data_IF_440940732560
#
_entry.id   IF_440940732560
#
_cell.length_a   1.000
_cell.length_b   1.000
_cell.length_c   1.000
_cell.angle_alpha   90.00
_cell.angle_beta   90.00
_cell.angle_gamma   90.00
#
_symmetry.space_group_name_H-M   'P 1'
#
loop_
_entity.id
_entity.type
_entity.pdbx_description
1 polymer ?
#
# COMPACT_ATOMS: atom_id res chain seq x y z
N UNK A 1 9.84 10.33 28.25
CA UNK A 1 9.25 9.06 26.98
C UNK A 1 8.82 10.41 26.06
N UNK A 2 10.08 9.42 24.83
CA UNK A 2 9.69 10.39 23.96
C UNK A 2 7.94 10.39 23.24
N UNK A 3 7.27 11.21 22.60
CA UNK A 3 5.45 11.14 22.42
C UNK A 3 5.94 9.82 21.20
N UNK A 4 5.00 9.11 21.05
CA UNK A 4 4.96 8.19 19.82
C UNK A 4 4.01 9.22 18.54
N UNK A 5 4.74 9.34 17.48
CA UNK A 5 4.37 9.91 16.27
C UNK A 5 3.20 8.92 15.80
N UNK A 6 2.14 9.82 14.80
CA UNK A 6 1.36 9.11 13.88
C UNK A 6 2.32 8.88 12.58
N UNK A 7 1.98 7.53 12.23
CA UNK A 7 2.62 7.25 11.13
C UNK A 7 1.17 7.38 9.90
N UNK A 8 1.16 7.99 9.07
CA UNK A 8 0.21 7.64 8.02
C UNK A 8 1.19 7.04 6.78
N UNK A 9 1.22 5.82 6.48
CA UNK A 9 0.98 4.51 5.80
C UNK A 9 0.34 4.38 4.39
N UNK A 10 0.95 5.29 3.46
CA UNK A 10 0.17 5.22 2.02
C UNK A 10 0.26 4.09 0.82
N UNK A 11 -0.39 4.07 0.61
CA UNK A 11 -0.79 3.14 -1.26
C UNK A 11 -0.37 4.40 -2.02
N UNK A 12 -0.15 3.50 -3.28
CA UNK A 12 0.06 5.04 -4.16
C UNK A 12 -0.87 4.61 -5.27
N UNK A 13 -1.20 3.73 -6.11
CA UNK A 13 -1.96 3.38 -7.51
C UNK A 13 -2.71 3.26 -7.16
N UNK A 14 -3.75 4.10 -7.09
CA UNK A 14 -5.88 4.24 -7.06
C UNK A 14 -5.81 5.34 -5.53
N UNK A 15 -4.47 5.28 -4.93
CA UNK A 15 -4.35 5.99 -3.71
C UNK A 15 -4.01 7.53 -3.48
N UNK A 16 -2.85 7.46 -3.33
CA UNK A 16 -2.00 8.85 -4.13
C UNK A 16 -2.42 9.10 -5.37
N UNK A 17 -2.48 8.19 -6.38
CA UNK A 17 -2.12 8.60 -7.86
C UNK A 17 -3.62 7.70 -8.66
N UNK A 18 -3.98 8.05 -9.26
CA UNK A 18 -4.97 7.39 -10.54
C UNK A 18 -4.61 6.53 -10.97
N UNK A 19 -5.83 5.37 -10.81
CA UNK A 19 -4.79 4.14 -11.62
C UNK A 19 -4.50 4.44 -13.44
N UNK A 20 -3.16 3.78 -13.91
CA UNK A 20 -2.93 4.22 -15.34
C UNK A 20 -4.05 3.08 -16.18
N UNK A 21 -4.01 3.61 -17.51
CA UNK A 21 -5.27 2.80 -18.16
C UNK A 21 -4.44 1.23 -18.70
N UNK A 22 -3.22 1.31 -18.81
CA UNK A 22 -2.57 -0.34 -19.05
C UNK A 22 -1.47 -0.82 -17.73
N UNK A 23 -2.03 -0.98 -16.90
CA UNK A 23 -1.30 -1.57 -15.50
C UNK A 23 -0.64 -2.85 -15.89
N UNK A 24 -0.84 -3.63 -16.68
CA UNK A 24 -0.10 -5.25 -16.94
C UNK A 24 0.78 -5.19 -17.98
N UNK A 25 0.66 -4.37 -18.84
CA UNK A 25 1.87 -4.19 -20.09
C UNK A 25 2.75 -3.82 -19.75
N UNK A 26 3.13 -3.85 -18.91
CA UNK A 26 5.08 -3.17 -18.36
C UNK A 26 5.31 -4.43 -17.86
N UNK A 27 4.40 -5.41 -16.99
CA UNK A 27 5.35 -6.42 -16.11
C UNK A 27 5.18 -7.63 -17.31
N UNK A 28 4.12 -7.48 -18.53
CA UNK A 28 4.15 -8.75 -20.01
C UNK A 28 5.53 -8.23 -20.35
N UNK A 29 6.21 -6.87 -20.69
CA UNK A 29 6.97 -6.81 -21.77
C UNK A 29 8.22 -7.05 -20.94
N UNK A 30 8.25 -6.72 -19.32
CA UNK A 30 9.62 -6.63 -18.49
C UNK A 30 9.73 -8.31 -18.87
N UNK A 31 9.12 -9.70 -18.45
CA UNK A 31 9.32 -10.74 -18.27
C UNK A 31 9.82 -11.36 -19.30
N UNK A 32 9.12 -10.64 -20.80
CA UNK A 32 9.25 -11.21 -21.90
C UNK A 32 10.85 -11.08 -22.51
N UNK A 33 11.33 -9.62 -21.56
CA UNK A 33 12.91 -9.29 -22.32
C UNK A 33 13.62 -10.22 -21.11
N UNK A 34 13.08 -10.66 -19.89
CA UNK A 34 14.04 -11.72 -18.88
C UNK A 34 13.83 -13.03 -19.66
N UNK A 35 12.63 -13.35 -20.17
CA UNK A 35 12.61 -14.84 -20.59
C UNK A 35 13.28 -14.79 -22.25
N UNK A 36 13.32 -13.71 -23.19
CA UNK A 36 13.89 -13.34 -24.45
C UNK A 36 12.74 -14.52 -25.36
N UNK A 37 11.41 -14.29 -24.53
CA UNK A 37 10.47 -15.14 -25.64
C UNK A 37 9.09 -14.24 -25.26
N UNK A 38 7.94 -14.38 -26.06
CA UNK A 38 6.92 -14.08 -25.84
C UNK A 38 5.60 -14.80 -25.03
N UNK A 39 5.19 -14.38 -24.13
CA UNK A 39 4.41 -14.87 -23.06
C UNK A 39 3.24 -15.64 -23.80
N UNK A 40 2.93 -16.79 -23.37
CA UNK A 40 1.90 -17.64 -23.84
C UNK A 40 0.35 -17.31 -22.73
N UNK A 41 0.50 -16.79 -21.92
CA UNK A 41 -0.49 -16.43 -21.07
C UNK A 41 -0.18 -15.10 -20.44
N UNK A 42 -1.58 -14.12 -20.81
CA UNK A 42 -1.52 -12.73 -20.69
C UNK A 42 -1.32 -12.76 -18.90
N UNK A 43 -0.03 -11.65 -18.21
CA UNK A 43 0.27 -11.13 -16.66
C UNK A 43 -1.37 -11.17 -15.96
N UNK A 44 -1.19 -11.90 -15.16
CA UNK A 44 -3.11 -11.80 -13.98
C UNK A 44 -2.94 -10.67 -13.74
N UNK A 45 -4.36 -10.87 -12.74
CA UNK A 45 -4.39 -9.36 -12.28
C UNK A 45 -3.52 -8.35 -11.33
N UNK A 46 -3.78 -7.41 -11.25
CA UNK A 46 -2.18 -6.49 -10.71
C UNK A 46 -3.08 -5.88 -9.26
N UNK A 47 -4.41 -5.48 -9.22
CA UNK A 47 -4.95 -4.60 -8.45
C UNK A 47 -4.62 -5.74 -6.82
N UNK A 48 -3.79 -4.59 -5.86
CA UNK A 48 -4.11 -4.80 -4.50
C UNK A 48 -2.43 -6.03 -4.50
N UNK A 49 -1.97 -6.43 -5.65
CA UNK A 49 -0.59 -7.09 -5.36
C UNK A 49 0.66 -6.41 -5.26
N UNK A 50 1.58 -6.57 -4.70
CA UNK A 50 2.91 -6.84 -5.08
C UNK A 50 3.41 -6.64 -6.62
N UNK A 51 4.42 -5.71 -7.21
CA UNK A 51 5.58 -5.79 -8.16
C UNK A 51 6.17 -7.19 -8.11
N UNK A 52 6.47 -8.14 -7.04
CA UNK A 52 7.27 -9.45 -6.68
C UNK A 52 5.96 -10.34 -7.07
N UNK A 53 4.79 -10.40 -6.37
CA UNK A 53 4.09 -11.14 -6.32
C UNK A 53 3.13 -11.47 -8.01
N UNK A 54 3.19 -10.16 -8.66
CA UNK A 54 2.65 -10.28 -10.29
C UNK A 54 3.59 -10.90 -11.32
N UNK A 55 5.05 -10.69 -11.12
CA UNK A 55 5.89 -11.18 -11.85
C UNK A 55 6.02 -12.77 -11.27
N UNK A 56 6.16 -13.25 -10.26
CA UNK A 56 5.87 -14.65 -9.89
C UNK A 56 4.59 -15.28 -10.26
N UNK A 57 3.69 -14.93 -10.50
CA UNK A 57 2.08 -15.56 -11.00
C UNK A 57 2.58 -15.57 -12.58
N UNK A 58 2.79 -14.33 -13.06
CA UNK A 58 3.13 -14.47 -14.16
C UNK A 58 4.43 -15.46 -14.79
N UNK A 59 5.43 -15.26 -14.14
CA UNK A 59 6.57 -16.92 -15.00
C UNK A 59 5.79 -18.12 -14.47
N UNK A 60 4.86 -18.37 -13.46
CA UNK A 60 4.27 -19.96 -13.00
C UNK A 60 3.47 -20.07 -14.03
N UNK A 61 2.43 -18.67 -14.40
CA UNK A 61 1.55 -18.92 -15.53
C UNK A 61 2.08 -19.48 -16.69
N UNK A 62 3.39 -19.29 -17.21
CA UNK A 62 4.03 -19.29 -17.93
C UNK A 62 4.91 -20.50 -18.10
N UNK A 63 4.94 -21.00 -17.35
CA UNK A 63 6.13 -22.20 -16.80
C UNK A 63 7.16 -21.76 -16.86
N UNK A 64 7.63 -20.46 -16.86
CA UNK A 64 9.00 -19.79 -16.37
C UNK A 64 9.70 -20.40 -15.10
N UNK A 65 11.30 -20.20 -15.49
CA UNK A 65 11.91 -20.80 -14.28
C UNK A 65 11.74 -19.29 -13.50
N UNK A 66 11.79 -19.77 -12.36
CA UNK A 66 11.82 -18.77 -10.88
C UNK A 66 12.73 -17.74 -11.09
N UNK A 67 14.35 -18.42 -11.55
CA UNK A 67 15.12 -17.54 -11.44
C UNK A 67 15.20 -16.48 -12.46
N UNK A 68 14.22 -16.47 -13.22
CA UNK A 68 14.12 -15.14 -14.39
C UNK A 68 13.63 -13.92 -13.40
N UNK A 69 12.97 -13.91 -11.92
CA UNK A 69 12.24 -13.59 -11.33
C UNK A 69 13.17 -12.05 -11.12
N UNK A 70 14.35 -12.05 -10.19
CA UNK A 70 15.06 -10.94 -10.20
C UNK A 70 15.54 -10.12 -11.62
N UNK A 71 15.71 -10.72 -12.68
CA UNK A 71 15.90 -10.00 -14.43
C UNK A 71 14.91 -9.15 -14.49
N UNK A 72 13.60 -9.83 -14.56
CA UNK A 72 12.37 -9.21 -15.10
C UNK A 72 12.06 -8.02 -13.94
N UNK A 73 12.14 -8.25 -12.50
CA UNK A 73 12.17 -7.20 -11.54
C UNK A 73 13.11 -5.97 -12.19
N UNK A 74 14.60 -5.76 -12.73
CA UNK A 74 15.34 -5.49 -13.21
C UNK A 74 15.26 -4.64 -14.23
N UNK A 75 13.75 -5.09 -15.24
CA UNK A 75 13.40 -4.94 -16.51
C UNK A 75 12.53 -3.71 -16.26
N UNK A 76 11.74 -3.94 -15.04
CA UNK A 76 10.08 -3.73 -14.94
C UNK A 76 10.94 -2.31 -14.34
N UNK A 77 11.56 -2.07 -13.78
CA UNK A 77 12.22 -0.75 -12.94
C UNK A 77 13.15 0.31 -13.74
N UNK A 78 13.61 -0.50 -15.36
CA UNK A 78 13.79 0.40 -16.57
C UNK A 78 13.30 0.58 -17.48
N UNK A 79 11.89 0.26 -17.52
CA UNK A 79 10.88 0.34 -18.41
C UNK A 79 10.18 1.44 -18.04
N UNK A 80 10.22 1.74 -16.59
CA UNK A 80 9.13 2.24 -15.47
C UNK A 80 10.28 3.54 -15.81
N UNK A 81 11.63 3.76 -15.52
CA UNK A 81 12.57 4.79 -15.88
C UNK A 81 11.80 5.08 -17.48
N UNK A 82 12.20 4.85 -18.29
CA UNK A 82 11.88 5.34 -19.71
C UNK A 82 10.65 5.41 -19.81
N UNK A 83 9.52 5.28 -19.49
CA UNK A 83 8.38 5.98 -19.80
C UNK A 83 8.40 7.34 -18.82
N UNK A 84 8.83 7.33 -17.34
CA UNK A 84 9.21 8.41 -17.10
C UNK A 84 9.73 9.46 -17.69
N UNK A 85 10.99 8.99 -18.42
CA UNK A 85 11.41 9.85 -19.11
C UNK A 85 11.18 10.50 -20.29
N UNK A 86 10.29 9.54 -21.01
CA UNK A 86 9.27 9.73 -22.09
C UNK A 86 8.10 10.61 -21.94
N UNK A 87 8.10 10.98 -20.71
CA UNK A 87 7.21 12.00 -20.41
C UNK A 87 5.75 11.13 -20.19
N UNK A 88 5.55 9.98 -19.79
CA UNK A 88 3.92 9.45 -18.79
C UNK A 88 4.24 10.23 -17.28
N UNK A 89 2.84 10.30 -17.75
CA UNK A 89 1.95 10.87 -16.46
C UNK A 89 1.07 10.27 -15.80
N UNK A 90 1.28 10.55 -14.64
CA UNK A 90 0.07 9.74 -13.77
C UNK A 90 -0.66 11.11 -12.93
N UNK A 91 -2.52 11.10 -12.97
CA UNK A 91 -3.01 12.14 -12.38
C UNK A 91 -3.11 11.93 -11.15
N UNK A 92 -2.86 13.30 -10.01
CA UNK A 92 -2.92 12.55 -8.35
C UNK A 92 -4.56 12.50 -8.36
N UNK A 93 -4.78 11.92 -7.58
CA UNK A 93 -6.07 11.38 -6.65
C UNK A 93 -6.55 12.73 -5.91
N UNK A 94 -8.00 13.06 -6.22
CA UNK A 94 -8.60 14.57 -5.78
C UNK A 94 -8.28 14.53 -4.01
N UNK A 95 -7.39 15.49 -3.76
CA UNK A 95 -7.79 15.81 -2.70
C UNK A 95 -6.43 15.27 -1.84
N UNK A 96 -5.63 14.96 -2.13
CA UNK A 96 -4.19 13.99 -1.82
C UNK A 96 -3.29 15.41 -1.42
N UNK A 97 -2.68 16.24 -2.03
CA UNK A 97 -1.74 17.64 -1.77
C UNK A 97 -2.30 17.64 -0.57
N UNK A 98 -3.79 18.29 -0.50
CA UNK A 98 -3.96 19.04 1.01
C UNK A 98 -4.22 17.73 1.91
N UNK A 99 -4.47 16.65 1.33
CA UNK A 99 -4.16 15.12 2.90
C UNK A 99 -3.30 15.36 3.40
N UNK A 100 -1.91 14.80 2.02
CA UNK A 100 -0.49 15.12 2.66
C UNK A 100 0.10 16.22 3.02
N UNK A 101 -0.34 16.99 3.09
CA UNK A 101 -0.16 18.72 3.56
C UNK A 101 -0.86 18.56 4.72
N UNK A 102 -1.82 18.74 5.24
CA UNK A 102 -2.63 18.51 6.21
C UNK A 102 -1.81 17.75 7.06
N UNK A 103 -1.67 16.05 7.06
CA UNK A 103 -0.59 15.34 7.94
C UNK A 103 0.15 16.12 8.46
N UNK A 104 1.30 16.55 7.70
CA UNK A 104 2.53 16.93 7.61
C UNK A 104 2.62 18.26 9.12
N UNK A 105 1.45 18.98 8.88
CA UNK A 105 1.27 20.43 9.45
C UNK A 105 0.84 19.98 11.10
N UNK A 106 0.02 18.89 10.63
CA UNK A 106 0.07 18.45 12.43
C UNK A 106 0.91 17.93 13.12
N UNK A 107 2.46 17.60 12.47
CA UNK A 107 3.20 17.33 13.19
C UNK A 107 3.72 15.59 12.99
N UNK A 108 2.52 14.81 11.40
CA UNK A 108 2.33 13.20 11.67
C UNK A 108 3.31 13.21 10.53
N UNK A 109 3.68 11.93 10.55
CA UNK A 109 5.06 11.32 9.51
C UNK A 109 3.99 10.98 8.37
N UNK A 110 3.82 11.27 7.20
CA UNK A 110 3.67 10.45 5.75
C UNK A 110 4.63 9.42 5.51
N UNK A 111 4.24 8.41 4.98
CA UNK A 111 5.13 7.65 5.05
C UNK A 111 4.68 6.23 3.80
N UNK A 112 5.44 5.65 3.17
CA UNK A 112 4.83 5.15 1.99
C UNK A 112 4.82 3.34 1.98
N UNK A 113 3.33 2.81 1.80
CA UNK A 113 3.08 1.03 2.02
C UNK A 113 3.09 0.26 0.40
N UNK A 114 3.59 0.49 -0.02
CA UNK A 114 3.30 -0.15 -1.52
C UNK A 114 4.27 -1.46 -2.52
N UNK A 115 2.64 -1.93 -2.99
CA UNK A 115 3.37 -3.12 -3.98
C UNK A 115 4.04 -2.56 -4.82
N UNK A 116 4.60 -1.30 -5.11
CA UNK A 116 5.66 -1.23 -6.01
C UNK A 116 7.25 -1.19 -5.65
N UNK A 117 7.93 -0.90 -6.29
CA UNK A 117 9.81 -1.30 -6.03
C UNK A 117 9.40 0.29 -5.71
N UNK A 118 10.44 0.45 -5.01
CA UNK A 118 11.05 1.72 -4.95
C UNK A 118 11.63 3.00 -5.81
N UNK A 119 11.75 2.30 -6.63
CA UNK A 119 12.06 3.27 -7.86
C UNK A 119 10.74 3.74 -8.67
N UNK A 120 10.02 2.71 -9.04
CA UNK A 120 8.94 2.40 -9.53
C UNK A 120 7.74 3.70 -9.32
N UNK A 121 8.28 3.72 -7.62
CA UNK A 121 7.14 4.64 -6.69
C UNK A 121 7.57 5.96 -7.13
N UNK A 122 8.89 6.46 -7.20
CA UNK A 122 10.08 7.47 -7.14
C UNK A 122 8.95 8.10 -8.73
N UNK A 123 9.81 7.32 -9.54
CA UNK A 123 9.33 7.78 -11.56
C UNK A 123 7.53 7.83 -11.56
N UNK A 124 6.69 7.25 -10.67
CA UNK A 124 5.33 7.51 -10.51
C UNK A 124 5.35 8.70 -10.12
N UNK A 125 5.30 9.22 -8.71
CA UNK A 125 5.65 10.29 -7.98
C UNK A 125 5.96 11.85 -8.90
N UNK A 126 7.19 11.44 -9.03
CA UNK A 126 7.86 12.33 -9.67
C UNK A 126 7.12 12.96 -10.95
N UNK A 127 6.81 12.13 -11.82
CA UNK A 127 5.83 12.25 -12.92
C UNK A 127 4.67 12.79 -12.39
N UNK A 128 3.75 12.84 -11.42
CA UNK A 128 2.53 13.29 -11.57
C UNK A 128 3.11 14.81 -10.98
N UNK A 129 3.86 15.28 -10.37
CA UNK A 129 4.42 16.40 -9.88
C UNK A 129 4.20 16.05 -8.27
N UNK A 130 3.92 15.33 -8.15
CA UNK A 130 3.34 15.20 -6.26
C UNK A 130 4.97 15.24 -5.12
N UNK A 131 4.81 16.22 -4.67
CA UNK A 131 6.49 16.34 -4.03
C UNK A 131 6.45 15.22 -3.02
N UNK A 132 7.85 14.89 -3.57
CA UNK A 132 8.54 14.09 -2.39
C UNK A 132 8.78 14.16 -1.34
N UNK A 133 9.04 15.15 -0.50
CA UNK A 133 9.96 15.61 0.46
C UNK A 133 8.94 15.73 1.42
N UNK A 134 7.64 15.46 1.22
CA UNK A 134 6.35 15.06 1.73
C UNK A 134 6.14 14.03 2.53
N UNK A 135 6.96 13.22 2.13
CA UNK A 135 7.09 11.52 2.86
C UNK A 135 8.62 11.29 3.12
N UNK A 136 8.54 9.98 4.48
CA UNK A 136 9.32 9.95 4.86
C UNK A 136 10.09 8.65 4.30
N UNK A 137 10.86 8.80 3.34
CA UNK A 137 11.71 7.31 2.47
C UNK A 137 12.06 6.65 2.94
N UNK A 138 13.03 6.86 4.76
CA UNK A 138 12.91 6.11 5.29
C UNK A 138 12.57 4.90 6.12
N UNK A 139 11.62 5.60 6.19
CA UNK A 139 10.48 4.25 7.14
C UNK A 139 9.45 3.85 5.39
N UNK A 140 9.50 4.16 4.48
CA UNK A 140 9.17 3.78 3.77
C UNK A 140 8.89 2.62 2.72
N UNK A 141 8.00 1.61 3.16
CA UNK A 141 7.88 -0.30 2.11
C UNK A 141 7.28 -0.34 1.23
N UNK A 142 8.20 -1.35 0.10
CA UNK A 142 8.22 -1.20 -1.23
C UNK A 142 7.87 -3.04 -1.16
N UNK A 143 7.28 -3.41 -2.24
CA UNK A 143 7.11 -4.66 -2.81
C UNK A 143 8.04 -4.79 -3.62
N UNK A 144 9.18 -4.54 -4.04
CA UNK A 144 10.64 -5.10 -4.36
C UNK A 144 11.05 -6.57 -3.77
N UNK A 145 10.85 -6.18 -2.57
CA UNK A 145 11.62 -7.26 -1.51
C UNK A 145 11.04 -8.57 -1.20
N UNK A 146 9.32 -8.25 -1.00
CA UNK A 146 8.67 -9.05 -0.84
C UNK A 146 7.50 -9.69 -1.75
N UNK A 147 7.12 -10.59 -2.12
CA UNK A 147 6.10 -11.39 -2.84
C UNK A 147 5.07 -11.40 -2.04
N UNK A 148 4.43 -10.96 -1.03
CA UNK A 148 3.25 -10.99 -0.24
C UNK A 148 3.23 -9.79 0.62
N UNK A 149 1.91 -8.68 0.23
CA UNK A 149 1.67 -7.67 0.46
C UNK A 149 1.64 -7.04 2.48
N UNK A 150 1.20 -9.08 2.96
CA UNK A 150 1.34 -9.04 4.28
C UNK A 150 2.48 -8.76 4.82
N UNK A 151 3.30 -9.38 4.22
CA UNK A 151 5.02 -9.39 4.48
C UNK A 151 5.64 -7.55 4.49
N UNK A 152 5.39 -6.56 3.73
CA UNK A 152 5.61 -5.71 3.63
C UNK A 152 5.06 -5.11 4.93
N UNK A 153 3.99 -4.97 5.16
CA UNK A 153 3.07 -4.11 6.27
C UNK A 153 3.80 -5.40 7.32
N UNK A 154 3.97 -6.22 7.68
CA UNK A 154 4.31 -6.72 8.77
C UNK A 154 5.87 -6.03 9.40
N UNK A 155 6.66 -5.83 8.29
CA UNK A 155 7.87 -5.20 8.20
C UNK A 155 7.63 -3.79 8.94
N UNK A 156 6.66 -2.92 8.10
CA UNK A 156 6.97 -1.72 8.10
C UNK A 156 5.91 -1.45 9.98
N UNK A 157 5.07 -2.32 10.36
CA UNK A 157 4.63 -2.65 11.87
C UNK A 157 5.70 -3.07 12.86
N UNK A 158 7.04 -3.86 12.62
CA UNK A 158 7.83 -4.17 13.67
C UNK A 158 8.99 -3.23 13.25
N UNK A 159 9.17 -2.59 12.19
CA UNK A 159 10.46 -1.32 12.19
C UNK A 159 9.82 -0.27 13.24
N UNK A 160 8.61 0.34 12.76
CA UNK A 160 7.86 1.96 13.62
C UNK A 160 7.15 0.97 14.66
N UNK A 161 7.66 -0.22 15.85
CA UNK A 161 7.48 -0.88 16.50
C UNK A 161 7.26 0.34 17.63
N UNK A 162 6.40 0.62 18.56
CA UNK A 162 5.98 1.84 19.78
C UNK A 162 5.46 3.22 19.11
N UNK A 163 5.46 2.98 17.60
CA UNK A 163 4.95 4.11 17.09
C UNK A 163 3.22 3.86 16.66
N UNK A 164 2.39 5.40 16.64
CA UNK A 164 0.95 5.06 16.22
C UNK A 164 0.84 4.97 14.52
N UNK A 165 0.24 3.98 14.16
CA UNK A 165 -0.11 3.58 12.19
C UNK A 165 -1.36 3.68 12.05
N UNK A 166 -1.58 4.18 10.67
CA UNK A 166 -2.75 4.24 9.77
C UNK A 166 -2.21 3.65 8.31
N UNK A 167 -3.10 3.04 7.89
CA UNK A 167 -3.27 2.52 6.62
C UNK A 167 -4.02 3.30 6.09
N UNK A 168 -3.70 4.18 4.40
CA UNK A 168 -4.71 4.42 4.27
C UNK A 168 -4.51 3.79 2.11
N UNK A 169 -4.97 3.08 1.84
CA UNK A 169 -5.66 2.41 0.27
C UNK A 169 -6.79 2.68 -0.29
N UNK A 170 -7.00 1.83 -1.49
CA UNK A 170 -7.97 1.99 -2.04
C UNK A 170 -8.10 0.13 -2.65
N UNK A 171 -7.45 -0.80 -2.16
CA UNK A 171 -8.04 -2.34 -2.48
C UNK A 171 -8.03 -3.06 -0.82
N UNK A 172 -8.69 -4.18 -1.47
CA UNK A 172 -8.90 -5.45 -0.58
C UNK A 172 -7.22 -5.86 0.29
N UNK A 173 -6.41 -5.94 -0.98
CA UNK A 173 -5.31 -6.20 -0.53
C UNK A 173 -4.68 -5.47 0.72
N UNK A 174 -4.76 -4.03 0.88
CA UNK A 174 -4.74 -2.95 1.72
C UNK A 174 -5.10 -3.53 3.31
N UNK A 175 -6.30 -3.95 2.97
CA UNK A 175 -7.12 -4.39 4.10
C UNK A 175 -6.27 -5.68 4.55
N UNK A 176 -5.99 -6.39 3.81
CA UNK A 176 -5.65 -8.24 3.72
C UNK A 176 -4.26 -7.62 4.68
N UNK A 177 -2.94 -6.96 4.15
CA UNK A 177 -2.19 -6.14 4.97
C UNK A 177 -2.25 -5.84 6.53
N UNK A 178 -3.17 -4.25 6.82
CA UNK A 178 -3.37 -4.09 7.99
C UNK A 178 -4.16 -4.90 8.39
N UNK A 179 -4.85 -5.81 8.85
CA UNK A 179 -5.47 -6.74 9.61
C UNK A 179 -4.06 -7.77 10.12
N UNK A 180 -3.43 -8.11 8.86
CA UNK A 180 -1.82 -9.22 9.35
C UNK A 180 -1.15 -8.54 9.95
N UNK A 181 -1.32 -7.13 10.97
CA UNK A 181 -0.24 -6.47 11.24
C UNK A 181 -1.44 -5.83 12.55
N UNK A 182 -2.27 -5.94 12.77
CA UNK A 182 -2.99 -4.96 13.60
C UNK A 182 -2.75 -3.59 13.59
N UNK A 183 -2.89 -3.02 12.25
CA UNK A 183 -2.90 -1.75 12.21
C UNK A 183 -4.46 -1.12 11.24
N UNK A 184 -5.00 -0.06 12.02
CA UNK A 184 -6.01 0.53 11.38
C UNK A 184 -6.21 0.68 9.66
N UNK A 185 -7.41 0.90 9.29
CA UNK A 185 -7.16 0.74 8.04
C UNK A 185 -8.53 1.92 7.42
N UNK A 186 -8.33 2.69 6.41
CA UNK A 186 -9.07 3.83 5.65
C UNK A 186 -9.11 3.51 4.24
N UNK A 187 -9.99 3.39 3.83
CA UNK A 187 -10.17 3.26 2.27
C UNK A 187 -10.80 4.21 1.68
N UNK A 188 -9.95 4.26 0.66
CA UNK A 188 -10.52 5.21 -0.17
C UNK A 188 -11.09 4.93 -1.98
N UNK A 189 -12.05 5.19 -2.54
CA UNK A 189 -12.93 5.01 -3.88
C UNK A 189 -12.22 4.95 -4.88
N UNK A 190 -11.19 5.64 -4.98
CA UNK A 190 -10.17 6.10 -6.06
C UNK A 190 -9.57 5.37 -6.91
N UNK A 191 -9.65 4.17 -6.30
CA UNK A 191 -9.02 3.32 -7.24
C UNK A 191 -9.64 2.15 -8.03
N UNK A 192 -9.54 1.20 -8.12
CA UNK A 192 -10.72 -0.01 -9.48
C UNK A 192 -11.49 -0.26 -8.42
N UNK A 193 -11.67 -0.74 -7.08
CA UNK A 193 -12.42 -0.96 -6.03
C UNK A 193 -13.89 0.24 -5.62
N UNK A 194 -15.12 -0.08 -5.98
CA UNK A 194 -15.85 1.05 -5.35
C UNK A 194 -16.22 0.98 -3.72
N UNK A 195 -16.83 2.42 -3.60
CA UNK A 195 -17.17 2.16 -2.15
C UNK A 195 -17.83 1.10 -1.25
N UNK A 196 -18.59 0.73 -2.04
CA UNK A 196 -19.68 -0.52 -1.57
C UNK A 196 -18.71 -1.89 -1.55
N UNK A 197 -17.73 -2.36 -2.41
CA UNK A 197 -16.66 -3.05 -2.64
C UNK A 197 -16.08 -2.92 -0.80
N UNK A 198 -15.13 -1.91 -0.92
CA UNK A 198 -14.48 -1.70 0.51
C UNK A 198 -15.27 -1.57 1.64
N UNK A 199 -16.62 -1.17 1.78
CA UNK A 199 -17.18 -1.45 2.94
C UNK A 199 -17.71 -2.61 3.26
N UNK A 200 -16.64 -3.98 2.47
CA UNK A 200 -17.21 -4.96 3.03
C UNK A 200 -15.86 -5.41 3.25
N UNK A 201 -14.85 -4.79 3.61
CA UNK A 201 -13.17 -5.39 4.21
C UNK A 201 -13.56 -4.65 5.80
N UNK A 202 -12.33 -4.81 6.21
CA UNK A 202 -12.13 -4.07 7.79
C UNK A 202 -11.49 -2.70 8.13
N UNK A 203 -12.15 -1.72 7.07
CA UNK A 203 -12.02 -0.52 7.06
C UNK A 203 -12.45 -0.27 8.38
N UNK A 204 -12.34 0.89 8.93
CA UNK A 204 -13.07 1.72 10.00
C UNK A 204 -13.32 3.00 9.44
N UNK A 205 -13.28 3.50 7.92
CA UNK A 205 -13.85 4.24 7.34
C UNK A 205 -13.10 4.00 5.72
N UNK A 206 -14.34 4.59 5.00
CA UNK A 206 -14.33 4.59 3.35
C UNK A 206 -15.07 5.98 3.15
N UNK A 207 -14.21 6.24 2.29
CA UNK A 207 -14.47 7.70 1.74
C UNK A 207 -14.62 7.21 0.12
N UNK A 208 -14.80 8.21 -0.93
CA UNK A 208 -15.15 8.16 -1.86
C UNK A 208 -13.83 8.63 -2.74
N UNK A 209 -13.06 10.20 -2.07
CA UNK A 209 -11.78 10.66 -2.16
C UNK A 209 -11.62 11.28 -0.90
N UNK A 210 -10.14 11.53 -1.00
CA UNK A 210 -9.69 12.55 -0.34
C UNK A 210 -10.29 14.05 -0.02
N UNK A 211 -10.55 14.69 -1.07
CA UNK A 211 -11.36 15.72 -1.36
C UNK A 211 -12.43 15.96 -0.82
N UNK A 212 -13.69 15.20 -0.88
CA UNK A 212 -14.93 15.49 -0.34
C UNK A 212 -14.84 14.23 1.39
N UNK A 213 -13.95 13.69 1.40
CA UNK A 213 -13.43 12.97 2.93
C UNK A 213 -12.50 13.65 3.73
N UNK A 214 -11.67 14.42 3.64
CA UNK A 214 -10.66 14.74 3.97
C UNK A 214 -10.74 15.32 6.13
N UNK A 215 -11.46 15.64 6.32
CA UNK A 215 -12.21 15.96 7.90
C UNK A 215 -12.26 14.32 8.35
N UNK A 216 -12.87 13.35 7.72
CA UNK A 216 -13.41 12.56 8.49
C UNK A 216 -12.27 11.35 8.27
N UNK A 217 -11.59 11.59 7.10
CA UNK A 217 -9.69 10.98 7.57
C UNK A 217 -8.65 11.15 8.79
N UNK A 218 -8.75 12.71 8.62
CA UNK A 218 -8.39 12.94 9.52
C UNK A 218 -8.61 12.78 11.18
N UNK A 219 -9.82 12.79 11.54
CA UNK A 219 -10.44 12.62 12.84
C UNK A 219 -10.26 11.00 12.69
N UNK A 220 -10.72 10.35 12.10
CA UNK A 220 -10.87 8.83 12.01
C UNK A 220 -9.20 8.31 12.64
N UNK A 221 -8.16 8.42 11.52
CA UNK A 221 -6.86 8.52 12.04
C UNK A 221 -6.09 8.65 13.10
N UNK A 222 -6.43 9.68 13.49
CA UNK A 222 -6.06 10.01 15.13
C UNK A 222 -6.56 9.41 15.86
N UNK A 223 -8.09 9.35 16.09
CA UNK A 223 -9.14 8.40 16.64
C UNK A 223 -8.85 6.94 17.26
N UNK A 224 -8.49 6.49 15.75
CA UNK A 224 -8.12 5.14 15.77
C UNK A 224 -6.86 4.54 16.28
N UNK A 225 -5.61 6.00 16.14
CA UNK A 225 -4.33 5.52 16.16
C UNK A 225 -4.04 5.60 18.06
N UNK A 226 -4.82 6.34 19.25
CA UNK A 226 -5.20 6.76 20.77
C UNK A 226 -5.02 5.37 20.93
N UNK A 227 -6.42 5.06 20.46
CA UNK A 227 -7.31 3.65 20.86
C UNK A 227 -6.11 2.38 21.02
N UNK A 228 -5.06 2.33 19.97
CA UNK A 228 -3.94 1.50 19.95
C UNK A 228 -3.23 1.82 20.88
N UNK A 229 -2.33 3.31 21.31
CA UNK A 229 -1.61 3.42 22.03
C UNK A 229 -1.90 3.24 23.57
N UNK A 230 -3.14 2.71 24.03
CA UNK A 230 -3.59 2.36 25.29
C UNK A 230 -2.93 0.67 25.84
N UNK A 231 -1.86 -0.11 26.28
CA UNK A 231 -1.43 -1.42 26.67
C UNK A 231 -2.36 -1.64 26.98
N UNK A 232 -3.51 -1.49 28.12
CA UNK A 232 -4.25 -1.80 29.13
C UNK A 232 -5.55 -2.58 28.26
N UNK A 233 -6.10 -1.77 27.09
CA UNK A 233 -7.16 -2.36 26.65
C UNK A 233 -6.83 -4.38 25.30
N UNK A 234 -5.75 -4.39 25.32
CA UNK A 234 -5.51 -5.28 24.68
C UNK A 234 -5.32 -6.50 25.62
N UNK A 235 -4.62 -6.02 26.66
CA UNK A 235 -4.98 -6.75 27.71
C UNK A 235 -6.67 -7.77 28.25
N UNK A 236 -6.93 -6.40 28.68
CA UNK A 236 -8.34 -6.75 28.78
C UNK A 236 -9.19 -7.39 27.85
N UNK A 237 -8.92 -6.73 26.95
CA UNK A 237 -9.77 -7.83 25.76
C UNK A 237 -9.60 -9.52 25.64
N UNK A 238 -7.81 -9.60 25.69
CA UNK A 238 -7.33 -10.74 25.77
C UNK A 238 -8.17 -11.86 27.33
N UNK A 239 -8.25 -11.08 28.20
CA UNK A 239 -8.79 -11.59 29.28
C UNK A 239 -9.91 -12.30 28.97
N UNK A 240 -10.62 -11.34 28.90
CA UNK A 240 -12.59 -11.66 28.37
C UNK A 240 -12.43 -12.56 27.52
N UNK A 241 -11.80 -12.98 26.72
CA UNK A 241 -11.96 -14.28 25.48
C UNK A 241 -11.66 -15.55 26.16
N UNK A 242 -10.76 -15.50 27.41
CA UNK A 242 -10.09 -16.56 27.94
C UNK A 242 -10.77 -16.82 28.86
N UNK A 243 -11.73 -15.82 29.69
CA UNK A 243 -12.72 -16.05 31.02
C UNK A 243 -14.48 -17.00 30.40
N UNK A 244 -14.50 -17.16 29.12
CA UNK A 244 -15.53 -17.60 28.70
C UNK A 244 -15.32 -19.16 28.61
N UNK A 245 -14.27 -19.89 28.19
CA UNK A 245 -13.95 -20.88 28.12
C UNK A 245 -13.64 -21.77 29.43
N UNK A 246 -13.86 -21.63 30.95
CA UNK A 246 -13.66 -21.90 31.97
C UNK A 246 -14.90 -22.25 32.76
N UNK A 247 -15.74 -22.50 32.39
CA UNK A 247 -16.81 -22.63 33.24
C UNK A 247 -18.39 -24.10 32.53
N UNK A 248 -18.04 -24.85 32.58
CA UNK A 248 -18.86 -25.90 32.42
C UNK A 248 -18.16 -27.58 32.11
N UNK A 249 -17.26 -27.99 32.91
CA UNK A 249 -17.15 -29.24 32.94
C UNK A 249 -18.16 -29.85 34.39
#
# INVERSE_FOLDING_TARGET
MLESLLYVLWDVDGTLLLNGVNAGGLYQEAIELAARQKLEHPVPRVHGKTDGQILWEALEANGLPRELHPVASAHLDELSLQRHLGGSRRDIAPGVVEAVTAFAERGYVNALLTGNSANRTRYKMQGAGLDLELFDWEHSYFGDVSSVRSEITRRAAAALAGQRLVIIGDTPGDDTGASAAGIPFIAVATGYFSADELRQTGAVLVIEDLASGLESVLTAAIAVSEVLAVPDLRAQREALTTSDFVGRA
#
